data_IF_969636530609
#
_entry.id   IF_969636530609
#
_cell.length_a   1.000
_cell.length_b   1.000
_cell.length_c   1.000
_cell.angle_alpha   90.00
_cell.angle_beta   90.00
_cell.angle_gamma   90.00
#
_symmetry.space_group_name_H-M   'P 1'
#
loop_
_entity.id
_entity.type
_entity.pdbx_description
1 polymer ?
#
# COMPACT_ATOMS: atom_id res chain seq x y z
N UNK A 1 -18.29 -1.90 12.49
CA UNK A 1 -16.80 -2.10 12.16
C UNK A 1 -16.91 -1.52 10.55
N UNK A 2 -15.96 -0.89 10.42
CA UNK A 2 -15.62 -0.42 9.31
C UNK A 2 -14.72 -1.26 8.22
N UNK A 3 -15.64 -1.37 7.06
CA UNK A 3 -15.09 -2.19 6.01
C UNK A 3 -14.15 -1.50 4.83
N UNK A 4 -13.25 -1.77 4.20
CA UNK A 4 -12.20 -1.04 3.40
C UNK A 4 -12.20 -2.20 2.01
N UNK A 5 -12.52 -1.82 0.97
CA UNK A 5 -12.34 -2.62 -0.22
C UNK A 5 -10.86 -2.57 -0.81
N UNK A 6 -10.72 -3.60 -1.07
CA UNK A 6 -8.97 -3.42 -2.09
C UNK A 6 -9.37 -3.28 -3.08
N UNK A 7 -8.75 -2.42 -3.59
CA UNK A 7 -8.64 -2.08 -5.47
C UNK A 7 -8.38 -3.31 -5.93
N UNK A 8 -7.57 -4.47 -5.81
CA UNK A 8 -7.10 -5.81 -6.22
C UNK A 8 -8.19 -6.07 -6.79
N UNK A 9 -10.10 -5.93 -6.31
CA UNK A 9 -10.71 -6.87 -6.93
C UNK A 9 -10.99 -5.96 -8.92
N UNK A 10 -10.41 -4.91 -9.47
CA UNK A 10 -10.33 -4.36 -10.19
C UNK A 10 -9.31 -5.32 -11.06
N UNK A 11 -7.99 -5.68 -11.01
CA UNK A 11 -6.77 -6.39 -11.43
C UNK A 11 -7.48 -7.28 -12.09
N UNK A 12 -7.06 -7.65 -13.87
CA UNK A 12 -7.03 -8.53 -14.31
C UNK A 12 -7.03 -9.87 -13.78
N UNK A 13 -7.47 -11.31 -13.90
CA UNK A 13 -7.18 -12.40 -13.86
C UNK A 13 -5.62 -12.46 -14.20
N UNK A 14 -4.79 -13.20 -13.26
CA UNK A 14 -3.28 -13.47 -13.48
C UNK A 14 -2.44 -12.00 -13.54
N UNK A 15 -3.16 -10.98 -13.16
CA UNK A 15 -2.00 -9.87 -13.31
C UNK A 15 -2.33 -9.14 -11.84
N UNK A 16 -0.67 -8.20 -11.63
CA UNK A 16 -0.98 -7.65 -10.51
C UNK A 16 -0.99 -6.24 -10.89
N UNK A 17 -0.60 -5.57 -12.21
CA UNK A 17 0.30 -4.40 -12.51
C UNK A 17 -1.33 -3.36 -13.58
N UNK A 18 -2.02 -4.94 -14.55
CA UNK A 18 -3.08 -4.60 -15.61
C UNK A 18 -4.45 -4.34 -14.53
N UNK A 19 -5.81 -3.53 -14.99
CA UNK A 19 -6.77 -3.38 -14.60
C UNK A 19 -8.05 -3.64 -15.63
N UNK A 20 -9.23 -4.16 -15.13
CA UNK A 20 -10.08 -4.74 -16.10
C UNK A 20 -11.27 -3.46 -15.89
N UNK A 21 -10.94 -2.61 -14.86
CA UNK A 21 -12.02 -1.49 -14.58
C UNK A 21 -11.39 -0.79 -13.64
N UNK A 22 -12.04 0.87 -14.35
CA UNK A 22 -11.09 2.00 -13.83
C UNK A 22 -11.65 2.49 -12.19
N UNK A 23 -10.57 3.26 -11.36
CA UNK A 23 -10.63 3.56 -10.18
C UNK A 23 -12.20 4.32 -9.82
N UNK A 24 -13.05 5.06 -10.90
CA UNK A 24 -13.96 5.35 -10.53
C UNK A 24 -15.63 4.58 -10.28
N UNK A 25 -15.22 3.59 -11.45
CA UNK A 25 -16.31 2.37 -11.55
C UNK A 25 -16.07 1.42 -9.80
N UNK A 26 -14.72 1.35 -9.49
CA UNK A 26 -14.66 0.73 -8.66
C UNK A 26 -15.35 1.40 -6.60
N UNK A 27 -14.93 2.73 -7.13
CA UNK A 27 -15.18 3.67 -5.76
C UNK A 27 -16.65 3.52 -5.68
N UNK A 28 -17.52 3.97 -6.84
CA UNK A 28 -18.82 4.27 -7.19
C UNK A 28 -19.07 2.85 -6.33
N UNK A 29 -19.12 1.30 -7.13
CA UNK A 29 -19.32 0.12 -6.57
C UNK A 29 -19.14 -0.08 -5.16
N UNK A 30 -17.82 0.71 -4.33
CA UNK A 30 -17.48 0.33 -2.97
C UNK A 30 -18.48 1.46 -2.25
N UNK A 31 -18.94 2.43 -2.77
CA UNK A 31 -19.24 3.41 -1.91
C UNK A 31 -21.18 2.60 -1.77
N UNK A 32 -21.85 2.24 -3.07
CA UNK A 32 -23.07 1.43 -3.09
C UNK A 32 -23.35 0.62 -2.21
N UNK A 33 -22.68 -1.07 -2.19
CA UNK A 33 -22.19 -2.33 -1.41
C UNK A 33 -22.09 -1.31 0.05
N UNK A 34 -21.41 -0.33 0.20
CA UNK A 34 -20.95 0.14 1.94
C UNK A 34 -20.53 0.20 2.62
N UNK A 35 -19.23 -0.38 1.51
CA UNK A 35 -17.87 0.07 1.89
C UNK A 35 -17.83 1.75 2.45
N UNK A 36 -16.66 2.13 3.36
CA UNK A 36 -16.51 3.28 4.21
C UNK A 36 -14.77 3.33 3.91
N UNK A 37 -13.87 2.84 3.20
CA UNK A 37 -12.85 2.84 2.62
C UNK A 37 -12.14 2.03 1.70
N UNK A 38 -10.94 2.51 1.20
CA UNK A 38 -10.38 1.60 -0.05
C UNK A 38 -8.83 1.23 0.24
N UNK A 39 -8.70 0.49 0.07
CA UNK A 39 -6.94 0.18 -0.06
C UNK A 39 -6.37 0.00 -1.31
N UNK A 40 -5.43 1.24 -1.71
CA UNK A 40 -4.93 1.50 -2.55
C UNK A 40 -3.74 0.51 -3.50
N UNK A 41 -3.56 0.46 -4.55
CA UNK A 41 -2.39 -0.52 -4.96
C UNK A 41 -1.91 0.51 -6.29
N UNK A 42 -0.65 0.19 -6.53
CA UNK A 42 0.28 0.64 -7.69
C UNK A 42 -0.77 0.24 -9.30
N UNK A 43 -1.59 -0.78 -8.86
CA UNK A 43 -2.34 -0.61 -10.57
C UNK A 43 -3.38 0.55 -10.74
N UNK A 44 -3.98 1.07 -9.55
CA UNK A 44 -4.85 2.11 -9.96
C UNK A 44 -4.16 3.12 -10.05
N UNK A 45 -3.15 3.39 -8.80
CA UNK A 45 -2.09 4.66 -8.32
C UNK A 45 -1.40 4.19 -7.87
N UNK A 46 0.31 4.66 -8.24
CA UNK A 46 1.06 4.18 -7.44
C UNK A 46 2.80 5.05 -7.77
N UNK A 47 4.01 5.07 -7.13
CA UNK A 47 4.78 6.07 -7.07
C UNK A 47 5.10 6.79 -8.69
N UNK A 48 4.39 5.41 -9.78
CA UNK A 48 4.73 5.66 -10.91
C UNK A 48 3.42 6.45 -11.67
N UNK A 49 2.62 6.77 -11.06
CA UNK A 49 1.49 7.47 -11.84
C UNK A 49 1.63 9.06 -11.64
N UNK A 50 1.23 9.81 -12.69
CA UNK A 50 0.80 11.24 -12.09
C UNK A 50 0.58 11.72 -11.55
N UNK A 51 0.81 13.02 -10.89
CA UNK A 51 0.22 13.80 -9.62
C UNK A 51 -1.30 14.35 -10.16
N UNK A 52 -1.29 14.61 -11.71
CA UNK A 52 -3.39 14.90 -11.43
C UNK A 52 -4.24 13.85 -11.32
N UNK A 53 -3.37 12.63 -11.60
CA UNK A 53 -4.63 11.41 -11.91
C UNK A 53 -4.50 10.64 -10.34
N UNK A 54 -3.31 11.27 -9.53
CA UNK A 54 -3.57 10.45 -8.11
C UNK A 54 -4.55 11.74 -7.32
N UNK A 55 -4.60 13.21 -7.94
CA UNK A 55 -4.93 14.15 -6.90
C UNK A 55 -6.81 13.70 -7.78
N UNK A 56 -7.10 13.23 -8.70
CA UNK A 56 -8.20 12.91 -9.14
C UNK A 56 -9.01 11.45 -8.42
N UNK A 57 -7.79 10.50 -8.01
CA UNK A 57 -8.28 9.41 -7.61
C UNK A 57 -8.38 9.90 -6.31
N UNK A 58 -8.20 10.93 -5.30
CA UNK A 58 -8.35 11.11 -4.02
C UNK A 58 -9.60 12.25 -4.00
N UNK A 59 -9.77 12.95 -5.03
CA UNK A 59 -10.96 13.52 -5.17
C UNK A 59 -12.11 12.62 -5.37
N UNK A 60 -11.75 11.92 -6.41
CA UNK A 60 -13.35 10.63 -6.64
C UNK A 60 -13.38 9.89 -5.41
N UNK A 61 -12.34 9.33 -4.61
CA UNK A 61 -12.91 8.81 -3.57
C UNK A 61 -13.44 9.25 -2.43
N UNK A 62 -13.03 11.23 -2.12
CA UNK A 62 -13.86 12.16 -1.33
C UNK A 62 -15.44 11.79 -1.89
N UNK A 63 -15.44 12.07 -2.90
CA UNK A 63 -17.01 12.25 -3.84
C UNK A 63 -17.77 11.09 -3.32
N UNK A 64 -17.11 9.84 -3.25
CA UNK A 64 -18.00 8.50 -2.52
C UNK A 64 -17.95 8.90 -1.41
N UNK A 65 -17.58 9.65 -0.52
CA UNK A 65 -17.17 8.96 1.27
C UNK A 65 -16.40 8.42 1.17
N UNK A 66 -15.20 7.46 0.69
CA UNK A 66 -14.47 6.49 0.99
C UNK A 66 -12.96 7.35 1.45
N UNK A 67 -12.74 6.83 2.39
CA UNK A 67 -11.33 6.69 3.12
C UNK A 67 -10.15 6.00 2.50
N UNK A 68 -8.66 6.48 2.36
CA UNK A 68 -8.01 5.51 1.86
C UNK A 68 -7.45 5.02 2.94
N UNK A 69 -7.32 3.34 3.06
CA UNK A 69 -7.03 3.29 4.71
C UNK A 69 -5.79 2.54 4.62
N UNK A 70 -4.86 2.15 3.01
CA UNK A 70 -3.74 1.63 2.63
C UNK A 70 -3.17 2.22 1.51
N UNK A 71 -1.95 2.19 1.51
CA UNK A 71 -1.45 2.34 -0.19
C UNK A 71 -0.07 1.34 -0.30
N UNK A 72 -0.16 0.54 -0.62
CA UNK A 72 0.77 -0.17 -1.66
C UNK A 72 1.64 0.50 -3.12
N UNK A 73 2.73 1.11 -2.66
CA UNK A 73 2.72 2.32 -3.57
C UNK A 73 3.56 1.60 -4.95
N UNK A 74 3.63 0.36 -5.03
CA UNK A 74 4.35 -0.17 -5.87
C UNK A 74 4.00 -1.60 -6.70
N UNK A 75 4.50 -2.15 -7.73
CA UNK A 75 4.12 -3.80 -8.29
C UNK A 75 5.16 -4.70 -7.16
N UNK A 76 6.02 -4.74 -7.12
CA UNK A 76 6.80 -5.67 -6.13
C UNK A 76 6.02 -6.17 -4.94
N UNK A 77 5.57 -5.22 -4.36
CA UNK A 77 5.30 -5.62 -3.54
C UNK A 77 4.12 -6.54 -2.95
N UNK A 78 3.29 -6.43 -3.92
CA UNK A 78 1.86 -7.31 -4.27
C UNK A 78 2.46 -8.52 -5.15
N UNK A 79 3.55 -8.30 -5.93
CA UNK A 79 3.95 -9.66 -7.04
C UNK A 79 4.78 -10.63 -5.72
N UNK A 80 5.13 -10.10 -4.51
CA UNK A 80 6.09 -10.81 -4.13
C UNK A 80 7.59 -11.14 -3.83
N UNK A 81 7.98 -10.01 -4.92
CA UNK A 81 9.28 -10.39 -5.84
C UNK A 81 10.36 -10.16 -4.49
N UNK A 82 11.82 -10.26 -5.50
CA UNK A 82 13.02 -10.06 -4.62
C UNK A 82 13.08 -8.59 -4.70
N UNK A 83 12.26 -7.79 -5.34
CA UNK A 83 12.78 -6.39 -5.51
C UNK A 83 11.62 -5.73 -4.36
N UNK A 84 10.24 -6.43 -3.91
CA UNK A 84 9.72 -6.01 -3.00
C UNK A 84 9.71 -4.76 -1.56
N UNK A 85 11.33 -5.32 -1.31
CA UNK A 85 11.72 -4.58 -0.34
C UNK A 85 12.78 -3.13 -0.78
N UNK A 86 12.64 -3.01 -1.98
CA UNK A 86 13.50 -1.61 -2.66
C UNK A 86 12.70 -0.75 -2.47
N UNK A 87 11.65 -0.92 -1.75
CA UNK A 87 10.60 0.10 -1.56
C UNK A 87 10.98 1.20 -0.23
N UNK A 88 11.85 0.10 0.63
CA UNK A 88 12.45 0.52 1.65
C UNK A 88 13.78 1.40 1.82
N UNK A 89 14.15 1.18 0.57
CA UNK A 89 15.91 1.87 0.36
C UNK A 89 15.62 3.27 -0.47
N UNK A 90 14.55 3.55 -0.41
CA UNK A 90 13.69 4.61 -0.97
C UNK A 90 12.19 4.80 -0.93
N UNK A 91 12.25 5.28 1.01
CA UNK A 91 10.37 5.19 0.85
C UNK A 91 9.70 6.76 0.94
N UNK A 92 10.59 8.01 0.31
CA UNK A 92 10.26 8.89 0.47
C UNK A 92 9.21 9.44 -0.61
N UNK A 93 9.32 8.97 -2.10
CA UNK A 93 8.30 8.47 -2.77
C UNK A 93 7.11 8.24 -2.65
N UNK A 94 7.03 7.14 -1.55
CA UNK A 94 5.40 6.09 -1.11
C UNK A 94 5.13 6.78 0.24
N UNK A 95 6.00 7.29 0.65
CA UNK A 95 5.48 8.57 2.43
C UNK A 95 4.83 9.27 1.20
N UNK A 96 5.10 10.20 -0.28
CA UNK A 96 4.74 11.12 -0.78
C UNK A 96 2.96 11.19 -1.39
N UNK A 97 3.17 9.74 -1.78
CA UNK A 97 1.54 8.82 -2.32
C UNK A 97 1.03 9.12 -1.37
N UNK A 98 1.62 8.65 -0.04
CA UNK A 98 0.31 8.30 1.04
C UNK A 98 -0.19 9.38 1.92
N UNK A 99 0.24 10.30 1.57
CA UNK A 99 0.33 12.07 1.68
C UNK A 99 -1.24 12.25 0.59
N UNK A 100 -0.30 12.06 -0.42
CA UNK A 100 -0.81 12.92 -1.42
C UNK A 100 -2.82 11.60 -1.38
N UNK A 101 -2.76 10.97 -1.07
CA UNK A 101 -4.02 9.78 -1.00
C UNK A 101 -4.64 10.49 0.10
N UNK A 102 -4.03 10.74 1.00
CA UNK A 102 -4.70 10.70 2.38
C UNK A 102 -4.88 10.02 3.36
N UNK A 103 -4.18 8.65 2.69
CA UNK A 103 -3.44 7.99 4.03
C UNK A 103 -2.71 8.39 5.00
N UNK A 104 -2.61 6.96 6.14
CA UNK A 104 -1.94 7.31 7.02
C UNK A 104 -1.25 5.73 7.27
N UNK A 105 -1.48 4.77 6.43
CA UNK A 105 -1.12 3.69 6.36
C UNK A 105 -0.59 3.28 5.18
N UNK A 106 1.23 2.75 4.73
CA UNK A 106 1.51 2.47 4.10
C UNK A 106 1.86 0.59 4.39
N UNK A 107 1.59 -0.24 2.99
CA UNK A 107 2.58 -1.37 3.01
C UNK A 107 3.38 -1.38 2.61
N UNK A 108 4.51 -2.66 3.01
CA UNK A 108 5.96 -2.34 2.84
C UNK A 108 6.16 -4.07 3.00
N UNK A 109 7.39 -4.65 2.31
CA UNK A 109 7.68 -5.69 2.09
C UNK A 109 9.16 -5.74 2.57
N UNK A 110 9.38 -7.18 3.30
CA UNK A 110 10.83 -7.26 4.42
C UNK A 110 11.22 -8.77 3.96
N UNK A 111 12.33 -9.42 3.13
CA UNK A 111 12.38 -10.38 3.05
C UNK A 111 14.15 -11.19 3.46
N UNK A 112 14.86 -10.14 3.78
CA UNK A 112 16.28 -10.63 4.50
C UNK A 112 16.70 -10.07 5.67
N UNK A 113 17.41 -10.23 6.47
CA UNK A 113 17.76 -9.81 7.08
C UNK A 113 18.39 -8.20 7.08
N UNK A 114 19.12 -7.96 5.94
CA UNK A 114 19.29 -6.99 5.07
C UNK A 114 18.33 -5.76 5.25
N UNK A 115 17.09 -6.10 5.03
CA UNK A 115 16.36 -5.36 4.97
C UNK A 115 15.44 -4.49 6.10
N UNK A 116 16.08 -5.28 7.32
CA UNK A 116 15.68 -4.79 8.52
C UNK A 116 16.11 -3.41 8.67
N UNK A 117 17.54 -2.94 8.68
CA UNK A 117 17.74 -1.68 8.69
C UNK A 117 17.87 -0.63 8.05
N UNK A 118 17.25 -1.10 6.48
CA UNK A 118 16.05 -0.20 5.88
C UNK A 118 15.01 0.20 6.72
N UNK A 119 14.34 -0.64 6.57
CA UNK A 119 13.21 -0.95 7.60
C UNK A 119 13.33 0.15 9.01
N UNK A 120 14.34 0.16 9.40
CA UNK A 120 14.65 1.17 10.49
C UNK A 120 14.42 3.12 9.75
N UNK A 121 15.28 2.60 9.46
CA UNK A 121 15.54 4.05 8.21
C UNK A 121 14.03 5.02 7.79
N UNK A 122 12.76 4.03 7.21
CA UNK A 122 12.00 3.82 6.55
C UNK A 122 10.80 4.16 7.80
N UNK A 123 10.87 3.82 8.87
CA UNK A 123 10.02 3.56 10.12
C UNK A 123 10.56 4.99 10.57
N UNK A 124 11.63 5.57 10.39
CA UNK A 124 12.26 6.85 11.62
C UNK A 124 11.70 8.34 10.55
N UNK A 125 11.78 8.17 9.21
CA UNK A 125 11.29 8.75 7.79
C UNK A 125 9.58 9.15 8.35
N UNK A 126 9.13 7.63 8.38
CA UNK A 126 7.66 7.68 8.27
C UNK A 126 6.80 8.47 9.12
N UNK A 127 7.62 8.19 10.84
CA UNK A 127 7.19 8.85 11.89
C UNK A 127 7.23 9.90 11.81
N UNK A 128 7.94 10.59 11.24
CA UNK A 128 8.22 12.31 11.04
C UNK A 128 7.17 12.58 10.60
N UNK A 129 6.46 11.78 9.61
CA UNK A 129 4.62 12.38 8.60
C UNK A 129 4.07 11.83 9.30
N UNK A 130 3.64 11.16 10.58
CA UNK A 130 2.58 10.37 11.23
C UNK A 130 2.06 9.14 10.26
N UNK A 131 3.19 8.58 9.47
CA UNK A 131 3.00 7.78 8.40
C UNK A 131 3.06 6.24 8.71
N UNK A 132 2.69 4.92 9.42
CA UNK A 132 2.70 3.92 9.83
C UNK A 132 3.20 3.00 8.50
N UNK A 133 3.76 2.28 8.85
CA UNK A 133 4.22 0.84 7.86
C UNK A 133 4.08 -0.01 8.52
N UNK A 134 2.89 -0.91 7.77
CA UNK A 134 2.76 -2.55 8.07
C UNK A 134 3.32 -3.20 6.68
N UNK A 135 3.64 -4.64 7.51
CA UNK A 135 3.83 -5.90 6.04
C UNK A 135 2.74 -6.84 6.55
N UNK A 136 2.25 -7.30 5.39
CA UNK A 136 1.69 -8.43 5.30
C UNK A 136 2.19 -9.64 5.85
N UNK A 137 2.27 -10.68 6.69
CA UNK A 137 2.62 -11.95 6.77
C UNK A 137 2.44 -13.07 5.21
N UNK A 138 3.71 -13.46 4.75
CA UNK A 138 3.74 -13.95 3.93
C UNK A 138 4.80 -15.02 3.52
N UNK A 139 4.36 -16.28 2.71
CA UNK A 139 5.94 -17.13 2.19
C UNK A 139 6.61 -16.52 1.81
N UNK A 140 8.17 -16.72 2.46
CA UNK A 140 9.66 -16.26 1.55
C UNK A 140 9.79 -14.85 2.07
N UNK A 141 9.13 -14.20 3.17
CA UNK A 141 9.44 -13.23 3.99
C UNK A 141 9.90 -13.23 5.38
N UNK A 142 10.35 -11.84 5.83
CA UNK A 142 10.97 -12.26 7.39
C UNK A 142 9.14 -12.06 8.87
N UNK A 143 8.48 -12.49 7.93
CA UNK A 143 7.03 -12.72 8.83
C UNK A 143 5.94 -13.47 7.94
N UNK A 144 6.99 -14.83 7.94
CA UNK A 144 6.47 -15.98 7.39
C UNK A 144 5.90 -17.02 8.20
N UNK A 145 6.57 -16.63 9.94
CA UNK A 145 6.29 -17.49 10.90
C UNK A 145 5.89 -16.50 12.00
N UNK A 146 5.12 -16.64 12.60
CA UNK A 146 4.87 -16.05 14.04
C UNK A 146 6.41 -15.56 15.03
N UNK A 147 7.20 -16.25 15.27
CA UNK A 147 8.32 -15.95 15.74
C UNK A 147 8.92 -14.98 14.95
N UNK A 148 9.48 -15.29 13.94
CA UNK A 148 10.35 -14.26 13.19
C UNK A 148 9.70 -13.40 13.24
N UNK A 149 8.17 -13.17 12.97
CA UNK A 149 7.49 -11.76 12.73
C UNK A 149 8.08 -10.75 14.31
N UNK A 150 7.63 -11.74 15.33
CA UNK A 150 8.35 -10.92 16.47
C UNK A 150 9.37 -10.90 16.79
N UNK A 151 10.31 -10.96 16.38
CA UNK A 151 11.99 -11.09 16.29
C UNK A 151 11.86 -9.98 15.28
N UNK A 152 11.27 -9.40 14.67
CA UNK A 152 11.47 -8.10 13.67
C UNK A 152 10.85 -6.98 13.98
N UNK A 153 9.79 -7.14 14.30
CA UNK A 153 9.11 -6.40 15.47
C UNK A 153 9.75 -5.35 16.12
N UNK A 154 10.96 -6.45 17.36
CA UNK A 154 11.40 -5.90 18.37
C UNK A 154 12.21 -4.80 18.00
N UNK A 155 12.89 -5.46 16.82
CA UNK A 155 14.42 -5.20 15.79
C UNK A 155 13.86 -3.60 15.19
N UNK A 156 12.60 -3.30 14.70
CA UNK A 156 12.23 -1.86 13.69
C UNK A 156 11.34 -1.47 14.89
#
# INVERSE_FOLDING_TARGET
>A
MKLSLSVRVAEAPGSKEETIRSFDEVAELAAQIGYRAVCMRASQGGTQTPLQQITAIRQKARDCNLAVSMVTGDFPIPINNDQGPTALRNITPHLDLTELLGADLIRIAMKREEDIVWAQRASDEARERDIRLAHQSHTLSLFETVVGSIDVLKRV
#
